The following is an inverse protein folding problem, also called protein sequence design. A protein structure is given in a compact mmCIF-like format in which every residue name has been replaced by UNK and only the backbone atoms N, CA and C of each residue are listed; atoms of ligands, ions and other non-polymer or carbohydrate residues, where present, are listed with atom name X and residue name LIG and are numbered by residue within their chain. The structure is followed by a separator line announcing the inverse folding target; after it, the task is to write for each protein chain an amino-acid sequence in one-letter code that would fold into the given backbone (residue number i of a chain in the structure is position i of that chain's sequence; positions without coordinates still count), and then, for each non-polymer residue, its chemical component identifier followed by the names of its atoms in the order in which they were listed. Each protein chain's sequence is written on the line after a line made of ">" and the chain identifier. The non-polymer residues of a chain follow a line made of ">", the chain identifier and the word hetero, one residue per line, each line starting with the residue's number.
data_IF_861153725980
#
_entry.id   IF_861153725980
#
_cell.length_a   1.000
_cell.length_b   1.000
_cell.length_c   1.000
_cell.angle_alpha   90.00
_cell.angle_beta   90.00
_cell.angle_gamma   90.00
#
_symmetry.space_group_name_H-M   'P 1'
#
loop_
_entity.id
_entity.type
_entity.pdbx_description
1 polymer ?
#
# COMPACT_ATOMS: atom_id res chain seq x y z
N UNK A 1 -2.64 17.44 -27.35
CA UNK A 1 -3.42 16.49 -27.34
C UNK A 1 -2.95 15.52 -26.43
N UNK A 2 -1.18 14.88 -26.44
CA UNK A 2 -0.61 14.09 -25.22
C UNK A 2 -1.30 14.38 -23.63
N UNK A 3 -1.37 15.46 -23.64
CA UNK A 3 -1.93 16.25 -22.59
C UNK A 3 -3.18 15.76 -21.92
N UNK A 4 -4.23 16.03 -22.47
CA UNK A 4 -5.58 15.50 -22.53
C UNK A 4 -5.69 14.06 -22.63
N UNK A 5 -5.27 13.34 -23.56
CA UNK A 5 -5.55 11.99 -22.90
C UNK A 5 -4.65 11.29 -21.72
N UNK A 6 -3.37 11.78 -21.42
CA UNK A 6 -3.35 11.45 -19.97
C UNK A 6 -4.16 11.63 -18.60
N UNK A 7 -4.47 12.83 -18.70
CA UNK A 7 -5.68 13.76 -18.12
C UNK A 7 -6.78 12.37 -18.04
N UNK A 8 -7.43 11.91 -19.27
CA UNK A 8 -8.64 11.40 -19.44
C UNK A 8 -8.28 9.99 -18.92
N UNK A 9 -7.01 9.37 -19.12
CA UNK A 9 -6.59 8.22 -18.46
C UNK A 9 -6.50 7.92 -17.23
N UNK A 10 -5.75 9.38 -16.55
CA UNK A 10 -6.28 9.37 -14.84
C UNK A 10 -7.43 9.06 -14.14
N UNK A 11 -8.25 9.79 -15.52
CA UNK A 11 -9.49 10.03 -14.34
C UNK A 11 -10.39 8.82 -14.55
N UNK A 12 -10.15 7.92 -15.49
CA UNK A 12 -10.34 6.68 -15.69
C UNK A 12 -10.10 6.22 -14.63
N UNK A 13 -8.38 5.60 -14.04
CA UNK A 13 -8.07 4.82 -13.64
C UNK A 13 -8.40 5.21 -12.48
N UNK A 14 -8.93 6.78 -11.88
CA UNK A 14 -9.04 6.85 -10.31
C UNK A 14 -10.31 6.53 -10.43
N UNK A 15 -11.46 6.55 -10.98
CA UNK A 15 -12.70 6.38 -11.11
C UNK A 15 -13.18 5.04 -10.43
N UNK A 16 -12.45 3.92 -10.96
CA UNK A 16 -12.08 2.97 -9.97
C UNK A 16 -11.72 2.51 -8.73
N UNK A 17 -11.59 4.12 -7.74
CA UNK A 17 -10.80 4.60 -6.84
C UNK A 17 -12.16 4.13 -5.80
N UNK A 18 -12.06 3.23 -5.07
CA UNK A 18 -13.52 2.48 -3.92
C UNK A 18 -13.06 2.90 -2.61
N UNK A 19 -11.74 3.20 -2.37
CA UNK A 19 -10.92 3.04 -1.37
C UNK A 19 -10.07 4.36 -0.86
N UNK A 20 -10.00 4.35 0.88
CA UNK A 20 -9.35 5.69 1.47
C UNK A 20 -8.02 4.77 2.61
N UNK A 21 -7.00 5.54 1.95
CA UNK A 21 -5.51 5.23 2.39
C UNK A 21 -4.78 6.24 3.18
N UNK A 22 -4.41 5.37 4.37
CA UNK A 22 -4.03 6.56 5.82
C UNK A 22 -2.18 5.80 5.67
N UNK A 23 -1.20 6.24 5.48
CA UNK A 23 0.13 5.68 5.52
C UNK A 23 0.69 6.06 6.58
N UNK A 24 2.25 5.73 7.45
CA UNK A 24 2.82 6.06 8.21
C UNK A 24 4.24 5.53 8.38
N UNK A 25 5.16 6.64 8.42
CA UNK A 25 6.21 6.30 8.48
C UNK A 25 6.57 5.45 9.80
N UNK A 26 7.19 4.74 9.64
CA UNK A 26 8.07 4.58 11.08
C UNK A 26 9.58 4.48 11.20
N UNK A 27 9.41 6.45 12.10
CA UNK A 27 10.58 6.60 12.12
C UNK A 27 11.60 5.86 13.33
N UNK A 28 12.81 6.21 13.45
CA UNK A 28 13.69 5.64 14.49
C UNK A 28 14.17 6.79 14.74
N UNK A 29 14.29 7.38 15.68
CA UNK A 29 15.01 8.63 16.65
C UNK A 29 15.84 7.38 17.98
N UNK A 30 17.17 8.02 17.76
CA UNK A 30 17.87 7.65 18.98
C UNK A 30 18.28 8.65 19.41
N UNK A 31 17.89 9.00 21.01
CA UNK A 31 18.37 9.94 22.45
C UNK A 31 19.89 9.91 22.46
N UNK A 32 19.82 11.03 23.31
CA UNK A 32 21.40 11.10 23.87
C UNK A 32 22.25 9.95 24.39
N UNK A 33 20.72 9.21 25.15
CA UNK A 33 21.78 7.98 26.20
C UNK A 33 21.45 6.93 25.03
N UNK A 34 21.11 6.78 23.96
CA UNK A 34 21.15 5.65 22.87
C UNK A 34 20.16 4.35 23.45
N UNK A 35 18.61 5.50 23.67
CA UNK A 35 17.30 4.75 23.29
C UNK A 35 16.92 5.25 22.11
N UNK A 36 16.20 3.45 21.26
CA UNK A 36 15.74 3.86 20.14
C UNK A 36 14.45 4.11 20.39
N UNK A 37 13.96 5.02 20.33
CA UNK A 37 12.43 5.20 20.31
C UNK A 37 11.57 5.08 19.01
N UNK A 38 10.72 4.80 18.46
CA UNK A 38 10.41 4.34 17.49
C UNK A 38 8.78 5.30 17.45
N UNK A 39 8.74 6.14 16.72
CA UNK A 39 7.32 7.15 16.35
C UNK A 39 6.58 6.75 14.51
N UNK A 40 5.40 6.83 14.89
CA UNK A 40 4.95 7.03 13.36
C UNK A 40 4.54 8.19 13.29
N UNK A 41 5.08 8.81 11.82
CA UNK A 41 4.58 10.04 11.41
C UNK A 41 4.03 9.48 10.14
N UNK A 42 2.90 10.47 10.36
CA UNK A 42 1.60 10.34 8.95
C UNK A 42 2.24 10.76 8.09
N UNK A 43 2.43 10.31 6.51
CA UNK A 43 2.48 10.71 5.47
C UNK A 43 1.28 11.24 4.75
N UNK A 44 0.75 10.65 4.90
CA UNK A 44 -1.00 10.85 3.73
C UNK A 44 -1.84 10.37 4.87
N UNK A 45 -3.26 11.06 4.59
CA UNK A 45 -4.76 10.79 5.24
C UNK A 45 -5.70 10.80 4.29
N UNK A 46 -6.40 10.20 4.39
CA UNK A 46 -7.78 9.83 3.53
C UNK A 46 -7.14 9.53 2.28
N UNK A 47 -5.84 9.68 1.71
CA UNK A 47 -5.72 9.33 0.05
C UNK A 47 -6.77 8.20 -0.57
N UNK A 48 -7.31 8.82 -1.88
CA UNK A 48 -8.26 7.93 -2.50
C UNK A 48 -7.13 7.24 -3.26
N UNK A 49 -7.47 5.77 -3.05
CA UNK A 49 -6.76 4.54 -3.40
C UNK A 49 -7.94 3.14 -3.71
N UNK A 50 -7.07 2.21 -4.62
CA UNK A 50 -8.07 0.89 -5.21
C UNK A 50 -7.07 -0.06 -3.95
N UNK A 51 -7.97 -1.13 -3.57
CA UNK A 51 -7.12 -2.62 -3.25
C UNK A 51 -7.51 -3.24 -4.52
N UNK A 52 -6.46 -4.36 -4.84
CA UNK A 52 -6.63 -5.51 -5.71
C UNK A 52 -6.19 -6.34 -5.06
N UNK A 53 -6.32 -7.67 -5.32
CA UNK A 53 -6.52 -8.93 -4.50
C UNK A 53 -6.41 -9.82 -5.91
N UNK A 54 -4.87 -10.68 -5.81
CA UNK A 54 -4.53 -12.05 -6.63
C UNK A 54 -4.26 -13.33 -5.86
N UNK A 55 -5.41 -13.94 -6.20
CA UNK A 55 -4.84 -15.77 -5.47
C UNK A 55 -3.61 -16.03 -6.48
N UNK A 56 -2.88 -16.86 -5.44
CA UNK A 56 -1.68 -17.06 -6.30
C UNK A 56 -2.25 -18.83 -6.34
N UNK A 57 -2.02 -19.70 -7.44
CA UNK A 57 -2.52 -20.88 -7.67
C UNK A 57 -1.66 -22.11 -6.58
N UNK A 58 -2.34 -22.92 -6.47
CA UNK A 58 -0.96 -24.03 -6.22
C UNK A 58 0.16 -23.99 -6.50
N UNK A 59 -0.34 -24.81 -7.50
CA UNK A 59 0.96 -24.86 -8.81
C UNK A 59 1.88 -23.96 -8.71
N UNK A 60 1.88 -22.91 -8.02
CA UNK A 60 3.04 -21.53 -7.94
C UNK A 60 3.36 -21.28 -6.11
N UNK A 61 2.86 -22.13 -5.15
CA UNK A 61 3.61 -22.38 -4.66
C UNK A 61 4.77 -23.45 -4.20
N UNK A 62 5.93 -23.28 -3.97
CA UNK A 62 7.21 -23.53 -3.62
C UNK A 62 7.48 -23.73 -2.24
N UNK A 63 6.44 -23.93 -1.00
CA UNK A 63 6.31 -24.45 0.33
C UNK A 63 5.42 -25.33 0.26
N UNK A 64 5.77 -26.62 1.36
CA UNK A 64 5.13 -27.56 1.62
C UNK A 64 3.89 -27.05 3.47
N UNK A 65 2.79 -26.76 2.36
CA UNK A 65 1.54 -26.22 3.13
C UNK A 65 0.35 -25.54 2.33
N UNK A 66 -0.55 -26.24 2.78
CA UNK A 66 -1.73 -25.03 2.00
C UNK A 66 -1.99 -23.59 2.57
N UNK A 67 -1.23 -22.85 1.82
CA UNK A 67 -1.67 -21.53 2.44
C UNK A 67 -1.96 -20.92 1.33
N UNK A 68 -2.71 -20.15 1.57
CA UNK A 68 -3.54 -19.32 0.90
C UNK A 68 -2.89 -18.43 0.55
N UNK A 69 -2.06 -18.40 -0.66
CA UNK A 69 -1.33 -16.83 -0.77
C UNK A 69 -1.79 -16.19 -1.66
N UNK A 70 -2.00 -14.81 -1.18
CA UNK A 70 -2.98 -14.02 -2.57
C UNK A 70 -1.80 -12.64 -2.21
N UNK A 71 -1.73 -12.23 -3.19
CA UNK A 71 -0.96 -10.86 -3.65
C UNK A 71 -1.79 -9.83 -3.27
N UNK A 72 -1.96 -8.94 -2.52
CA UNK A 72 -2.58 -7.63 -2.28
C UNK A 72 -1.66 -6.44 -2.62
N UNK A 73 -2.62 -5.79 -3.36
CA UNK A 73 -1.59 -4.24 -4.62
C UNK A 73 -2.69 -3.25 -4.07
N UNK A 74 -2.59 -2.62 -3.42
CA UNK A 74 -2.65 -1.13 -3.57
C UNK A 74 -2.28 -0.02 -4.69
N UNK A 75 -2.90 0.69 -5.29
CA UNK A 75 -3.19 1.69 -6.23
C UNK A 75 -3.28 3.28 -5.49
N UNK A 76 -2.27 3.49 -6.05
CA UNK A 76 -2.84 5.17 -5.15
C UNK A 76 -1.74 6.41 -6.51
N UNK A 77 -2.33 7.57 -5.97
CA UNK A 77 -1.59 8.65 -6.70
C UNK A 77 -0.52 8.46 -6.75
N UNK A 78 0.41 8.44 -7.97
CA UNK A 78 2.30 8.58 -7.90
C UNK A 78 2.76 9.54 -7.05
N UNK A 79 1.87 10.91 -6.91
CA UNK A 79 2.58 11.54 -6.04
C UNK A 79 2.73 11.72 -4.56
N UNK A 80 2.11 10.40 -3.94
CA UNK A 80 2.08 10.14 -2.52
C UNK A 80 3.35 9.34 -2.65
N UNK A 81 4.64 9.92 -2.44
CA UNK A 81 5.68 8.73 -1.45
C UNK A 81 5.50 8.15 -0.41
N UNK A 82 5.36 6.92 -0.45
CA UNK A 82 5.24 6.19 0.84
C UNK A 82 6.65 4.72 0.72
N UNK A 83 7.10 5.07 2.06
CA UNK A 83 8.78 4.76 1.66
C UNK A 83 8.47 2.94 2.55
N UNK A 84 9.15 2.35 2.03
CA UNK A 84 9.14 1.12 2.02
C UNK A 84 9.56 0.45 3.80
N UNK A 85 8.62 -0.75 3.73
CA UNK A 85 8.41 -0.45 5.38
C UNK A 85 7.74 0.04 6.55
N UNK A 86 6.41 1.21 5.33
CA UNK A 86 5.69 1.95 6.36
C UNK A 86 4.36 1.50 6.65
N UNK A 87 3.58 1.62 7.54
CA UNK A 87 1.94 0.65 7.76
C UNK A 87 0.99 1.60 6.93
N UNK A 88 0.28 1.06 6.58
CA UNK A 88 -0.88 1.47 5.14
C UNK A 88 -1.95 0.43 5.78
N UNK A 89 -2.89 1.91 6.37
CA UNK A 89 -4.20 1.36 6.57
C UNK A 89 -5.35 2.08 5.30
N UNK A 90 -6.18 0.64 5.21
CA UNK A 90 -6.99 1.24 4.15
C UNK A 90 -8.30 0.66 4.12
N UNK A 91 -9.08 1.54 4.09
CA UNK A 91 -10.50 1.06 3.96
C UNK A 91 -11.37 1.15 3.07
N UNK A 92 -11.99 -0.02 2.74
CA UNK A 92 -12.85 -0.15 1.07
C UNK A 92 -13.55 -1.16 1.32
N UNK A 93 -14.58 -1.01 1.03
CA UNK A 93 -16.11 -1.63 0.82
C UNK A 93 -16.39 -1.70 2.49
N UNK A 94 -15.86 -0.98 2.97
CA UNK A 94 -16.79 -1.02 4.21
C UNK A 94 -15.68 -1.72 5.27
N UNK A 95 -14.52 -2.21 4.78
CA UNK A 95 -13.83 -3.06 5.60
C UNK A 95 -12.38 -2.32 5.88
N UNK A 96 -11.73 -2.26 6.85
CA UNK A 96 -10.86 -1.42 7.28
C UNK A 96 -9.80 -2.59 7.62
N UNK A 97 -8.22 -2.55 7.16
CA UNK A 97 -7.21 -3.30 7.02
C UNK A 97 -6.17 -2.58 6.86
N UNK A 98 -4.77 -2.84 7.96
CA UNK A 98 -3.77 -2.68 7.90
C UNK A 98 -2.83 -3.46 7.25
N UNK A 99 -1.73 -3.40 6.91
CA UNK A 99 -1.04 -3.75 6.02
C UNK A 99 0.60 -3.04 5.98
N UNK A 100 1.36 -4.03 5.39
CA UNK A 100 3.09 -2.99 5.44
C UNK A 100 3.20 -3.46 4.51
N UNK A 101 3.72 -2.00 3.53
CA UNK A 101 4.58 -1.81 2.44
C UNK A 101 6.18 -2.65 2.57
N UNK A 102 6.07 -3.85 2.22
CA UNK A 102 7.40 -4.43 2.14
C UNK A 102 8.86 -4.36 0.94
N UNK A 103 8.21 -3.75 -0.32
CA UNK A 103 9.08 -3.28 -1.15
C UNK A 103 9.68 -2.28 -1.97
N UNK A 104 9.74 -1.98 -2.88
CA UNK A 104 9.68 -0.91 -3.78
C UNK A 104 8.31 -0.96 -4.47
N UNK A 105 7.95 0.48 -4.76
CA UNK A 105 6.63 0.99 -5.00
C UNK A 105 6.75 0.73 -6.90
N UNK A 106 6.12 0.47 -7.40
CA UNK A 106 6.31 0.57 -8.78
C UNK A 106 5.50 1.95 -9.46
N UNK A 107 5.79 2.91 -9.68
CA UNK A 107 5.56 4.17 -10.06
C UNK A 107 5.44 4.55 -11.32
N UNK A 108 3.71 4.70 -11.98
CA UNK A 108 3.66 5.41 -13.44
C UNK A 108 3.27 6.63 -13.33
N UNK A 109 2.82 6.94 -14.88
CA UNK A 109 2.41 8.06 -14.87
C UNK A 109 0.93 8.45 -14.00
N UNK A 110 0.12 7.52 -13.69
CA UNK A 110 -1.00 8.27 -13.63
C UNK A 110 -1.76 7.52 -12.14
N UNK A 111 -0.61 6.49 -11.85
CA UNK A 111 -1.08 5.77 -10.57
C UNK A 111 0.61 5.14 -9.80
N UNK A 112 0.76 4.53 -8.95
CA UNK A 112 1.96 3.92 -8.27
C UNK A 112 1.29 2.32 -8.15
N UNK A 113 2.49 1.45 -7.90
CA UNK A 113 1.61 0.02 -7.34
C UNK A 113 2.41 -0.44 -6.36
N UNK A 114 1.59 -1.04 -5.11
CA UNK A 114 2.42 -1.03 -3.91
C UNK A 114 1.90 -2.45 -3.90
N UNK A 115 3.08 -3.01 -3.35
CA UNK A 115 2.78 -4.49 -3.19
C UNK A 115 2.64 -4.75 -1.40
N UNK A 116 1.36 -5.38 -1.13
CA UNK A 116 1.25 -5.03 0.78
C UNK A 116 1.16 -6.38 1.23
N UNK A 117 1.87 -6.36 2.44
CA UNK A 117 1.85 -8.28 3.32
C UNK A 117 0.73 -7.40 4.45
N UNK A 118 -0.20 -8.39 4.78
CA UNK A 118 -1.12 -8.30 5.81
C UNK A 118 -0.59 -8.14 7.24
N UNK A 119 -1.14 -7.61 7.93
CA UNK A 119 -0.11 -7.13 9.44
C UNK A 119 -1.26 -7.88 10.26
N UNK A 120 -0.78 -9.45 10.48
CA UNK A 120 -1.20 -10.21 11.50
C UNK A 120 -1.57 -9.24 12.61
N UNK A 121 -2.85 -9.49 13.46
CA UNK A 121 -3.18 -8.98 14.68
C UNK A 121 -2.64 -10.35 15.11
N UNK A 122 -1.55 -9.89 16.25
CA UNK A 122 -0.75 -10.74 17.47
C UNK A 122 -2.01 -10.73 18.27
N UNK A 123 -2.57 -12.06 18.59
CA UNK A 123 -3.02 -12.45 19.46
C UNK A 123 -2.67 -12.34 20.81
#
# INVERSE_FOLDING_TARGET
>A
MVSEILKSAREAIHSMWDGLCTAFENKKSKDKYGIISSEKVEICKNAPCRLSFKNISQAEQTGLGANVSQVVKLFISPEVYIPPGSTIEVTQNNVTRRYKHSGISAVYTNHQEIILEAEQEKA
#
